data_IF_576241609587
#
_entry.id   IF_576241609587
#
_cell.length_a   1.000
_cell.length_b   1.000
_cell.length_c   1.000
_cell.angle_alpha   90.00
_cell.angle_beta   90.00
_cell.angle_gamma   90.00
#
_symmetry.space_group_name_H-M   'P 1'
#
loop_
_entity.id
_entity.type
_entity.pdbx_description
1 polymer ?
#
# COMPACT_ATOMS: atom_id res chain seq x y z
N UNK A 1 -12.86 -2.61 -9.40
CA UNK A 1 -13.85 -3.26 -8.27
C UNK A 1 -13.82 -3.14 -7.18
N UNK A 2 -13.47 -2.82 -6.16
CA UNK A 2 -13.48 -2.42 -4.52
C UNK A 2 -13.79 -1.05 -4.73
N UNK A 3 -13.62 -0.04 -5.87
CA UNK A 3 -14.18 1.95 -5.41
C UNK A 3 -15.25 1.60 -6.11
N UNK A 4 -16.12 1.11 -6.70
CA UNK A 4 -17.26 0.62 -7.19
C UNK A 4 -18.15 -0.28 -6.38
N UNK A 5 -17.50 -1.12 -5.66
CA UNK A 5 -18.01 -1.88 -4.00
C UNK A 5 -18.53 -0.66 -2.96
N UNK A 6 -17.79 0.24 -2.82
CA UNK A 6 -17.78 0.82 -1.61
C UNK A 6 -18.70 1.82 -2.14
N UNK A 7 -18.72 2.64 -3.30
CA UNK A 7 -19.51 3.75 -3.61
C UNK A 7 -20.95 3.36 -3.53
N UNK A 8 -21.29 1.61 -4.17
CA UNK A 8 -22.42 1.30 -3.64
C UNK A 8 -22.95 0.45 -2.62
N UNK A 9 -22.30 0.53 -1.64
CA UNK A 9 -22.53 -0.14 -0.79
C UNK A 9 -22.16 0.72 0.87
N UNK A 10 -23.38 1.04 1.24
CA UNK A 10 -23.34 2.38 2.42
C UNK A 10 -22.50 1.80 3.47
N UNK A 11 -22.25 0.88 3.48
CA UNK A 11 -21.44 0.30 4.66
C UNK A 11 -19.43 -0.06 4.68
N UNK A 12 -19.20 0.33 3.41
CA UNK A 12 -17.53 0.09 3.29
C UNK A 12 -17.10 1.58 2.87
N UNK A 13 -16.37 2.32 3.80
CA UNK A 13 -15.35 3.29 3.44
C UNK A 13 -14.20 3.21 2.88
N UNK A 14 -13.67 3.60 1.90
CA UNK A 14 -12.00 3.21 1.21
C UNK A 14 -11.82 4.46 0.62
N UNK A 15 -10.51 4.50 1.60
CA UNK A 15 -9.28 5.90 0.79
C UNK A 15 -8.28 5.00 0.12
N UNK A 16 -7.91 4.90 -1.36
CA UNK A 16 -7.04 5.05 -2.26
C UNK A 16 -5.92 5.80 -2.14
N UNK A 17 -4.51 5.40 -1.38
CA UNK A 17 -3.14 6.49 -1.56
C UNK A 17 -2.48 6.06 -2.61
N UNK A 18 -1.91 6.56 -3.29
CA UNK A 18 -0.62 6.47 -4.37
C UNK A 18 0.78 6.88 -3.29
N UNK A 19 1.96 6.08 -3.69
CA UNK A 19 3.15 6.50 -2.87
C UNK A 19 3.84 6.71 -4.57
N UNK A 20 4.98 7.42 -4.44
CA UNK A 20 5.49 8.24 -5.64
C UNK A 20 6.50 9.00 -5.01
N UNK A 21 7.42 9.25 -6.22
CA UNK A 21 8.46 10.36 -5.80
C UNK A 21 8.05 11.38 -6.98
N UNK A 22 8.23 12.66 -6.17
CA UNK A 22 8.41 13.93 -7.46
C UNK A 22 9.90 14.94 -6.79
N UNK A 23 10.11 15.69 -8.15
CA UNK A 23 11.40 16.68 -7.95
C UNK A 23 10.73 17.73 -6.61
N UNK A 24 11.57 17.90 -5.58
CA UNK A 24 11.75 19.03 -4.88
C UNK A 24 11.85 20.63 -5.66
N UNK A 25 10.35 21.10 -5.65
CA UNK A 25 10.68 22.66 -6.15
C UNK A 25 12.06 23.85 -5.93
N UNK A 26 11.57 23.18 -4.18
CA UNK A 26 13.05 24.16 -3.90
C UNK A 26 14.38 24.10 -3.94
N UNK A 27 14.49 23.11 -4.43
CA UNK A 27 15.82 22.47 -4.78
C UNK A 27 16.51 22.85 -6.25
N UNK A 28 17.49 23.80 -7.17
CA UNK A 28 17.73 23.52 -8.40
C UNK A 28 18.43 22.42 -8.44
N UNK A 29 18.77 21.65 -8.08
CA UNK A 29 19.61 20.09 -8.09
C UNK A 29 18.35 19.56 -8.69
N UNK A 30 18.75 18.50 -10.16
CA UNK A 30 17.72 17.68 -10.66
C UNK A 30 17.53 16.43 -10.14
N UNK A 31 18.62 15.93 -9.14
CA UNK A 31 18.87 15.02 -8.11
C UNK A 31 17.70 14.86 -6.80
N UNK A 32 17.43 16.42 -6.43
CA UNK A 32 16.72 16.44 -5.27
C UNK A 32 15.63 16.03 -5.88
N UNK A 33 14.59 15.03 -4.99
CA UNK A 33 13.70 14.22 -5.02
C UNK A 33 12.56 14.22 -3.65
N UNK A 34 11.10 14.30 -3.12
CA UNK A 34 10.73 14.00 -2.38
C UNK A 34 10.02 13.29 -2.32
N UNK A 35 9.50 11.93 -0.92
CA UNK A 35 8.39 11.22 -1.04
C UNK A 35 7.59 12.05 -1.47
N UNK A 36 5.87 11.71 -2.03
CA UNK A 36 4.67 11.59 -2.01
C UNK A 36 3.81 10.74 -1.61
N UNK A 37 2.94 11.04 -0.68
CA UNK A 37 1.52 10.09 0.10
C UNK A 37 0.49 10.74 -1.32
N UNK A 38 0.04 10.54 -1.69
CA UNK A 38 -1.13 10.95 -2.73
C UNK A 38 -2.78 10.49 -1.95
N UNK A 39 -3.24 11.39 -1.22
CA UNK A 39 -4.77 10.42 -1.12
C UNK A 39 -5.47 10.88 -2.26
N UNK A 40 -5.29 9.62 -3.20
CA UNK A 40 -6.04 9.75 -4.43
C UNK A 40 -7.40 9.88 -5.19
N UNK A 41 -8.36 9.07 -3.62
CA UNK A 41 -9.40 8.53 -3.36
C UNK A 41 -10.33 8.79 -1.94
N UNK A 42 -11.36 9.23 -2.15
CA UNK A 42 -12.21 8.51 -1.06
C UNK A 42 -13.46 8.87 -1.21
N UNK A 43 -14.10 7.73 -0.38
CA UNK A 43 -15.30 7.20 -1.26
C UNK A 43 -16.73 7.62 -0.55
N UNK A 44 -16.01 8.89 0.54
CA UNK A 44 -16.83 9.93 1.29
C UNK A 44 -17.48 11.01 0.28
N UNK A 45 -15.81 11.93 -0.30
CA UNK A 45 -15.83 12.91 -0.88
C UNK A 45 -15.94 12.43 -2.57
N UNK A 46 -15.76 11.41 -3.28
CA UNK A 46 -15.48 11.51 -4.32
C UNK A 46 -16.29 10.79 -5.21
N UNK A 47 -16.44 10.86 -6.16
CA UNK A 47 -17.67 10.12 -7.24
C UNK A 47 -16.93 8.76 -8.30
N UNK A 48 -17.71 8.14 -9.05
CA UNK A 48 -17.21 7.42 -9.49
C UNK A 48 -16.27 7.64 -10.78
N UNK A 49 -16.79 9.27 -11.09
CA UNK A 49 -15.95 9.60 -12.60
C UNK A 49 -14.12 9.72 -11.47
N UNK A 50 -14.34 10.40 -10.42
CA UNK A 50 -13.08 10.18 -9.76
C UNK A 50 -12.27 9.22 -9.39
N UNK A 51 -12.96 8.07 -9.40
CA UNK A 51 -12.39 6.56 -9.27
C UNK A 51 -11.24 6.67 -10.61
N UNK A 52 -12.53 6.87 -11.77
CA UNK A 52 -11.87 6.88 -13.16
C UNK A 52 -10.73 7.54 -13.56
N UNK A 53 -10.50 8.28 -12.58
CA UNK A 53 -9.08 9.31 -12.82
C UNK A 53 -8.10 9.20 -12.24
N UNK A 54 -8.10 7.88 -11.33
CA UNK A 54 -6.95 7.04 -10.96
C UNK A 54 -6.25 6.75 -11.71
N UNK A 55 -6.80 5.89 -13.26
CA UNK A 55 -5.96 5.53 -14.12
C UNK A 55 -5.31 6.42 -15.13
N UNK A 56 -5.08 7.98 -14.40
CA UNK A 56 -4.44 8.39 -15.36
C UNK A 56 -3.12 8.88 -14.57
N UNK A 57 -3.09 8.75 -12.76
CA UNK A 57 -2.04 8.35 -12.03
C UNK A 57 -0.80 8.02 -12.42
N UNK A 58 0.13 8.77 -13.35
CA UNK A 58 1.73 8.23 -13.40
C UNK A 58 2.29 8.11 -12.31
N UNK A 59 2.78 7.03 -11.54
CA UNK A 59 3.28 6.27 -10.73
C UNK A 59 4.71 6.19 -11.13
N UNK A 60 5.79 6.64 -10.54
CA UNK A 60 7.66 6.19 -10.85
C UNK A 60 8.19 6.55 -9.64
N UNK A 61 9.51 6.16 -9.33
CA UNK A 61 10.67 6.53 -8.18
C UNK A 61 10.17 5.75 -7.70
N UNK A 62 11.51 6.00 -6.74
CA UNK A 62 11.55 5.08 -5.53
C UNK A 62 10.55 5.08 -4.35
N UNK A 63 10.70 4.17 -3.68
CA UNK A 63 9.45 4.20 -2.57
C UNK A 63 10.11 4.30 -0.87
N UNK A 64 9.83 5.22 -0.12
CA UNK A 64 10.09 5.03 1.27
C UNK A 64 9.50 4.57 1.76
N UNK A 65 8.97 2.99 1.38
CA UNK A 65 7.63 2.51 1.85
C UNK A 65 7.49 2.31 3.29
N UNK A 66 8.17 2.84 4.32
CA UNK A 66 7.94 2.83 5.93
C UNK A 66 7.48 3.97 6.15
N UNK A 67 8.14 4.96 5.44
CA UNK A 67 8.16 6.72 5.78
C UNK A 67 6.66 6.82 5.70
N UNK A 68 6.29 6.44 4.05
CA UNK A 68 4.88 6.47 3.80
C UNK A 68 3.96 5.80 4.48
N UNK A 69 4.32 4.73 5.07
CA UNK A 69 3.16 3.70 5.82
C UNK A 69 3.23 4.57 6.67
N UNK A 70 4.19 5.31 8.12
CA UNK A 70 4.26 5.74 9.13
C UNK A 70 2.90 7.27 8.84
N UNK A 71 3.48 7.59 7.57
CA UNK A 71 2.52 8.82 7.47
C UNK A 71 0.87 8.46 7.47
N UNK A 72 0.97 7.51 6.73
CA UNK A 72 -0.45 6.98 6.36
C UNK A 72 -1.43 6.45 7.58
N UNK A 73 -0.46 5.64 8.69
CA UNK A 73 -0.72 5.70 9.86
C UNK A 73 -2.05 6.16 10.24
N UNK A 74 -1.77 7.62 10.62
CA UNK A 74 -2.85 8.79 11.20
C UNK A 74 -3.84 8.65 10.26
N UNK A 75 -4.22 8.44 9.35
CA UNK A 75 -5.47 8.09 8.57
C UNK A 75 -6.18 7.18 8.40
N UNK A 76 -5.31 5.98 8.88
CA UNK A 76 -6.40 4.64 9.10
C UNK A 76 -6.97 4.62 10.81
N UNK A 77 -8.36 4.31 10.86
CA UNK A 77 -8.77 4.34 11.80
C UNK A 77 -8.86 2.77 12.41
N UNK A 78 -8.45 2.82 14.16
CA UNK A 78 -8.32 2.02 14.33
C UNK A 78 -9.93 0.94 14.38
N UNK A 79 -9.59 -0.07 14.80
CA UNK A 79 -10.93 -1.49 14.34
C UNK A 79 -11.25 -1.07 15.98
N UNK A 80 -12.38 -1.51 16.13
CA UNK A 80 -13.29 -1.79 16.97
C UNK A 80 -14.38 -2.95 16.93
N UNK A 81 -15.01 -2.89 18.02
CA UNK A 81 -16.43 -3.80 17.86
C UNK A 81 -17.21 -3.35 16.62
N UNK A 82 -17.64 -2.49 16.30
CA UNK A 82 -18.45 -1.95 14.84
C UNK A 82 -17.72 -1.53 13.78
N UNK A 83 -16.49 -1.75 13.80
CA UNK A 83 -15.70 -0.89 12.63
C UNK A 83 -14.40 -2.26 12.37
N UNK A 84 -14.61 -2.82 11.07
CA UNK A 84 -13.23 -3.50 10.69
C UNK A 84 -12.51 -2.94 10.28
N UNK A 85 -11.03 -2.05 10.64
CA UNK A 85 -10.12 -1.68 9.35
C UNK A 85 -9.28 -2.52 8.91
N UNK A 86 -8.75 -2.07 7.38
CA UNK A 86 -7.92 -3.03 6.73
C UNK A 86 -6.91 -2.15 5.34
N UNK A 87 -6.02 -2.62 6.07
CA UNK A 87 -4.85 -2.36 4.69
C UNK A 87 -4.41 -3.14 3.79
N UNK A 88 -4.81 -2.70 2.86
CA UNK A 88 -4.36 -3.49 1.71
C UNK A 88 -3.57 -2.64 0.84
N UNK A 89 -2.03 -3.28 0.92
CA UNK A 89 -0.88 -2.42 0.15
C UNK A 89 -0.02 -3.80 -1.19
N UNK A 90 0.15 -3.08 -1.93
CA UNK A 90 0.57 -3.21 -3.30
C UNK A 90 2.00 -2.91 -3.22
N UNK A 91 2.94 -3.57 -3.34
CA UNK A 91 4.69 -3.22 -3.31
C UNK A 91 4.83 -4.03 -4.73
N UNK A 92 6.09 -3.88 -5.25
CA UNK A 92 6.83 -4.58 -6.26
C UNK A 92 8.25 -4.15 -6.43
N UNK A 93 8.73 -4.45 -5.28
CA UNK A 93 10.10 -3.97 -4.90
C UNK A 93 10.33 -3.40 -3.51
N UNK A 94 12.07 -3.57 -3.12
CA UNK A 94 12.27 -3.19 -1.98
C UNK A 94 12.09 -1.69 -1.68
N UNK A 95 11.52 -1.52 0.02
CA UNK A 95 11.43 -0.15 0.04
C UNK A 95 12.94 0.60 -0.05
N UNK A 96 12.91 1.56 -1.16
CA UNK A 96 14.21 2.33 -1.46
C UNK A 96 13.99 3.96 -1.78
N UNK A 97 14.36 4.71 -1.25
CA UNK A 97 14.86 6.21 -1.53
C UNK A 97 15.82 6.76 -1.54
N UNK A 98 16.29 7.90 -2.44
CA UNK A 98 17.82 8.31 -2.63
C UNK A 98 17.38 9.74 -2.48
N UNK A 99 17.80 10.51 -2.14
CA UNK A 99 17.81 12.23 -2.39
C UNK A 99 18.81 13.00 -1.73
N UNK A 100 19.40 14.17 -2.33
CA UNK A 100 20.59 14.68 -1.57
C UNK A 100 21.21 14.47 -0.09
N UNK A 101 21.73 13.25 -0.73
CA UNK A 101 22.55 12.89 0.68
C UNK A 101 21.41 11.98 1.86
N UNK A 102 20.23 12.34 0.91
CA UNK A 102 19.43 11.21 2.17
C UNK A 102 19.23 10.08 1.65
N UNK A 103 19.50 8.71 2.73
CA UNK A 103 19.68 7.63 1.58
C UNK A 103 18.71 6.35 2.86
N UNK A 104 17.68 5.56 1.87
CA UNK A 104 16.90 5.07 3.11
C UNK A 104 16.81 3.78 1.86
N UNK A 105 17.06 2.38 2.36
CA UNK A 105 17.61 1.54 1.43
C UNK A 105 17.93 -0.03 2.96
N UNK A 106 18.20 -0.92 2.08
CA UNK A 106 18.31 -2.19 2.40
C UNK A 106 17.91 -2.82 3.59
N UNK A 107 18.51 -2.93 4.81
CA UNK A 107 18.02 -3.86 6.11
C UNK A 107 17.81 -2.73 6.65
N UNK A 108 18.11 -1.41 6.87
CA UNK A 108 17.43 -0.44 7.83
C UNK A 108 15.78 -0.20 7.02
N UNK A 109 15.74 0.47 5.92
CA UNK A 109 14.44 0.29 5.51
C UNK A 109 13.33 -0.68 5.38
N UNK A 110 13.92 -2.15 5.53
CA UNK A 110 13.22 -3.23 5.63
C UNK A 110 12.54 -3.21 6.95
N UNK A 111 13.61 -2.94 8.02
CA UNK A 111 12.90 -2.89 9.25
C UNK A 111 12.18 -1.79 10.12
N UNK A 112 12.75 -0.57 9.15
CA UNK A 112 11.99 0.44 9.29
C UNK A 112 9.96 0.49 8.89
N UNK A 113 10.21 0.13 7.21
CA UNK A 113 9.12 -0.53 7.22
C UNK A 113 7.77 -2.01 8.21
N UNK A 114 8.92 -2.88 8.66
CA UNK A 114 8.42 -3.57 9.85
C UNK A 114 8.08 -3.03 10.79
N UNK A 115 8.27 -2.03 11.96
CA UNK A 115 7.67 -1.12 12.24
C UNK A 115 6.44 -0.23 12.37
N UNK A 116 6.43 0.33 11.14
CA UNK A 116 5.11 1.02 10.57
C UNK A 116 4.22 -0.15 10.40
N UNK A 117 4.30 -0.92 9.90
CA UNK A 117 3.42 -2.35 9.48
C UNK A 117 3.06 -2.55 10.78
N UNK A 118 3.97 -2.77 11.93
CA UNK A 118 3.38 -3.04 13.70
C UNK A 118 2.77 -2.22 14.23
N UNK A 119 3.55 -1.09 14.10
CA UNK A 119 1.80 0.15 14.46
C UNK A 119 0.98 0.30 13.96
N UNK A 120 0.31 -0.22 12.63
CA UNK A 120 -0.65 -0.05 11.89
C UNK A 120 -2.01 -1.59 12.91
N UNK A 121 -1.26 -2.72 12.90
CA UNK A 121 -1.74 -3.76 13.39
C UNK A 121 -1.62 -3.41 14.95
N UNK A 122 -1.53 -2.77 15.72
CA UNK A 122 -1.63 -2.59 17.03
C UNK A 122 -2.92 -1.68 17.32
N UNK A 123 -2.96 -1.02 15.85
CA UNK A 123 -4.38 -0.24 16.11
C UNK A 123 -5.79 -1.30 15.52
N UNK A 124 -5.73 -2.73 15.77
CA UNK A 124 -6.63 -3.69 15.39
C UNK A 124 -6.60 -3.37 13.66
N UNK A 125 -5.90 -3.03 12.87
CA UNK A 125 -6.24 -2.56 11.38
C UNK A 125 -5.57 -4.42 10.58
N UNK A 126 -6.30 -4.86 10.02
CA UNK A 126 -5.81 -6.21 9.42
C UNK A 126 -5.57 -5.71 8.19
N UNK A 127 -3.81 -6.52 8.08
CA UNK A 127 -2.98 -5.83 6.93
C UNK A 127 -3.20 -7.16 6.41
N UNK A 128 -3.16 -6.66 4.33
CA UNK A 128 -2.88 -7.62 3.93
C UNK A 128 -1.97 -6.70 2.64
N UNK A 129 -0.73 -7.42 2.52
CA UNK A 129 0.23 -7.04 1.60
C UNK A 129 0.64 -8.03 0.52
N UNK A 130 0.60 -7.67 -0.51
CA UNK A 130 0.60 -8.34 -2.01
C UNK A 130 2.06 -7.61 -2.78
N UNK A 131 2.65 -8.86 -2.50
CA UNK A 131 3.80 -8.11 -3.58
C UNK A 131 3.77 -8.79 -5.16
N UNK A 132 3.98 -7.48 -6.43
CA UNK A 132 3.51 -7.71 -7.43
C UNK A 132 4.69 -8.58 -8.05
N UNK A 133 4.78 -9.66 -8.82
CA UNK A 133 6.43 -9.97 -8.88
C UNK A 133 6.48 -9.14 -10.45
N UNK A 134 7.57 -9.07 -10.70
CA UNK A 134 8.15 -8.19 -12.01
C UNK A 134 8.96 -8.77 -12.40
N UNK A 135 9.37 -8.81 -13.77
CA UNK A 135 10.07 -10.03 -14.14
C UNK A 135 11.97 -9.75 -13.43
N UNK A 136 12.00 -10.57 -12.30
CA UNK A 136 13.27 -10.13 -11.78
C UNK A 136 14.05 -11.34 -12.27
N UNK A 137 15.24 -11.62 -11.79
CA UNK A 137 16.19 -13.21 -11.51
C UNK A 137 16.14 -13.71 -10.05
N UNK A 138 15.86 -15.19 -10.34
CA UNK A 138 15.68 -15.99 -9.62
C UNK A 138 16.75 -15.75 -8.15
N UNK A 139 17.63 -15.62 -7.88
CA UNK A 139 18.35 -15.06 -6.57
C UNK A 139 17.67 -13.62 -6.66
N UNK A 140 17.41 -12.61 -6.85
CA UNK A 140 16.79 -11.07 -6.53
C UNK A 140 15.59 -11.50 -5.91
N UNK A 141 14.65 -12.44 -6.71
CA UNK A 141 13.48 -13.18 -5.89
C UNK A 141 13.59 -13.62 -4.60
N UNK A 142 14.18 -13.98 -4.32
CA UNK A 142 14.48 -15.18 -2.58
C UNK A 142 14.82 -13.60 -2.14
N UNK A 143 15.66 -12.34 -2.17
CA UNK A 143 16.29 -11.78 -1.83
C UNK A 143 14.76 -11.00 -1.14
N UNK A 144 14.23 -10.90 -2.34
CA UNK A 144 12.99 -9.53 -1.95
C UNK A 144 11.72 -10.49 -1.32
N UNK A 145 11.57 -12.14 -1.94
CA UNK A 145 10.62 -12.54 -0.50
C UNK A 145 10.77 -12.70 0.66
N UNK A 146 12.22 -12.25 0.81
CA UNK A 146 12.90 -12.59 2.82
C UNK A 146 12.52 -11.15 2.76
N UNK A 147 12.88 -10.15 1.86
CA UNK A 147 12.53 -8.67 2.99
C UNK A 147 11.03 -8.63 2.99
N UNK A 148 10.11 -9.19 1.90
CA UNK A 148 9.12 -8.58 2.31
C UNK A 148 8.17 -9.46 3.33
N UNK A 149 8.65 -10.76 3.68
CA UNK A 149 8.04 -11.47 4.78
C UNK A 149 8.53 -10.66 6.07
N UNK A 150 9.64 -10.05 5.68
CA UNK A 150 10.28 -9.54 7.49
C UNK A 150 9.41 -8.68 7.48
N UNK A 151 9.32 -7.77 6.40
CA UNK A 151 8.28 -6.87 6.72
C UNK A 151 6.92 -6.63 7.04
N UNK A 152 5.97 -7.36 6.28
CA UNK A 152 4.69 -7.77 6.15
C UNK A 152 4.01 -9.08 7.01
N UNK A 153 5.25 -9.99 7.18
CA UNK A 153 5.25 -11.53 8.17
C UNK A 153 3.86 -12.26 7.57
N UNK A 154 2.91 -12.77 8.42
CA UNK A 154 1.79 -13.33 7.92
C UNK A 154 0.93 -12.77 7.04
N UNK A 155 1.30 -11.34 6.67
CA UNK A 155 0.40 -10.85 5.64
C UNK A 155 0.85 -10.68 4.28
N UNK A 156 2.05 -11.40 3.94
CA UNK A 156 2.91 -11.01 2.51
C UNK A 156 1.93 -12.45 1.95
N UNK A 157 1.63 -11.87 0.57
CA UNK A 157 0.89 -12.18 -0.06
C UNK A 157 1.90 -12.42 -1.39
N UNK A 158 1.88 -13.35 -1.88
CA UNK A 158 2.92 -13.26 -3.34
C UNK A 158 2.17 -13.57 -4.85
N UNK A 159 1.76 -12.58 -5.75
CA UNK A 159 0.71 -12.34 -6.77
C UNK A 159 1.47 -12.57 -8.09
N UNK A 160 1.51 -13.46 -9.04
CA UNK A 160 1.93 -13.25 -10.65
C UNK A 160 0.89 -12.38 -11.06
N UNK A 161 1.29 -11.36 -12.03
CA UNK A 161 1.26 -10.46 -12.57
C UNK A 161 -0.13 -11.06 -13.49
N UNK A 162 -0.12 -12.23 -13.98
CA UNK A 162 -1.37 -12.68 -14.63
C UNK A 162 -2.18 -13.18 -14.04
N UNK A 163 -2.24 -13.06 -12.93
CA UNK A 163 -3.58 -13.66 -11.54
C UNK A 163 -3.74 -12.93 -10.65
N UNK A 164 -3.53 -11.41 -11.03
CA UNK A 164 -4.41 -10.07 -10.30
C UNK A 164 -5.97 -10.80 -10.02
N UNK A 165 -6.69 -11.62 -10.67
CA UNK A 165 -8.12 -12.05 -9.78
C UNK A 165 -7.77 -12.56 -8.58
N UNK A 166 -6.71 -13.30 -7.98
CA UNK A 166 -6.76 -13.60 -7.00
C UNK A 166 -6.94 -12.88 -5.94
N UNK A 167 -6.16 -11.51 -6.01
CA UNK A 167 -6.31 -9.98 -5.12
C UNK A 167 -8.47 -10.34 -5.09
N UNK A 168 -8.72 -10.02 -6.10
CA UNK A 168 -10.26 -9.93 -5.68
C UNK A 168 -10.86 -11.38 -4.99
N UNK A 169 -10.38 -12.16 -5.36
CA UNK A 169 -11.27 -13.40 -4.76
C UNK A 169 -10.77 -13.39 -3.43
N UNK A 170 -9.66 -13.12 -2.80
CA UNK A 170 -9.63 -12.90 -1.31
C UNK A 170 -10.31 -11.56 -1.02
N UNK A 171 -10.29 -10.46 -1.63
CA UNK A 171 -11.48 -9.80 -0.68
C UNK A 171 -12.67 -10.10 -0.95
N UNK A 172 -13.05 -10.57 -1.68
CA UNK A 172 -14.20 -11.44 -1.85
C UNK A 172 -14.91 -11.69 -0.51
N UNK A 173 -13.59 -13.19 -0.54
CA UNK A 173 -13.94 -13.48 0.20
C UNK A 173 -13.91 -12.90 2.19
N UNK A 174 -13.23 -11.83 2.12
CA UNK A 174 -13.14 -11.49 3.86
C UNK A 174 -14.28 -10.29 3.72
N UNK A 175 -14.90 -10.08 2.63
CA UNK A 175 -16.46 -8.97 2.68
C UNK A 175 -17.48 -9.68 2.36
N UNK A 176 -17.72 -11.01 1.69
CA UNK A 176 -18.77 -11.89 1.65
C UNK A 176 -18.87 -13.10 2.85
N UNK A 177 -17.71 -13.03 3.56
CA UNK A 177 -18.02 -13.77 4.71
C UNK A 177 -18.59 -13.08 5.88
N UNK A 178 -18.99 -11.95 6.12
CA UNK A 178 -19.63 -11.31 7.21
C UNK A 178 -20.69 -11.31 7.12
N UNK A 179 -21.70 -11.13 5.61
CA UNK A 179 -23.01 -11.46 5.29
C UNK A 179 -23.51 -12.41 5.77
N UNK A 180 -23.28 -13.08 6.16
CA UNK A 180 -23.44 -14.88 6.47
C UNK A 180 -23.60 -15.05 7.82
N UNK A 181 -23.40 -13.71 8.84
CA UNK A 181 -23.29 -14.29 10.21
C UNK A 181 -23.81 -13.22 11.32
N UNK A 182 -24.84 -12.49 10.55
CA UNK A 182 -25.76 -11.23 10.70
C UNK A 182 -26.75 -11.56 10.74
#
# INVERSE_FOLDING_TARGET
ALGYISLHMQNIDLTISIRTTGKDPSLSSQTAHIPLLILAFDSKKHTLNDLKKLAYYKVSGLTPEGMCLNALNQYIPSSSYYLDSYLINMSDGFPTFESSGFIYKGKSAILDTAKAVSSIKKKGVKVLSYFIETDVTSIKLNELVKAFRTMYGKSATFIDPKNVHQITKTLNNLFLKRDLIS
#
